data_IF_334375313100
#
_entry.id   IF_334375313100
#
_cell.length_a   1.000
_cell.length_b   1.000
_cell.length_c   1.000
_cell.angle_alpha   90.00
_cell.angle_beta   90.00
_cell.angle_gamma   90.00
#
_symmetry.space_group_name_H-M   'P 1'
#
loop_
_entity.id
_entity.type
_entity.pdbx_description
1 polymer ?
#
# COMPACT_ATOMS: atom_id res chain seq x y z
N UNK A 1 0.80 22.95 -11.47
CA UNK A 1 2.28 22.62 -10.67
C UNK A 1 2.96 21.87 -12.07
N UNK A 2 3.87 22.49 -12.60
CA UNK A 2 4.86 21.57 -13.66
C UNK A 2 5.31 20.26 -13.17
N UNK A 3 5.35 19.11 -13.96
CA UNK A 3 5.53 17.57 -13.66
C UNK A 3 7.52 17.59 -13.11
N UNK A 4 7.27 17.36 -12.18
CA UNK A 4 8.66 17.39 -11.60
C UNK A 4 8.88 18.47 -10.76
N UNK A 5 8.29 19.43 -10.36
CA UNK A 5 8.39 20.77 -10.23
C UNK A 5 8.74 20.07 -8.25
N UNK A 6 8.02 19.27 -7.71
CA UNK A 6 8.18 18.87 -6.75
C UNK A 6 8.69 16.92 -6.41
N UNK A 7 9.50 16.40 -5.37
CA UNK A 7 9.28 14.73 -5.68
C UNK A 7 9.00 14.79 -3.82
N UNK A 8 8.01 13.80 -3.75
CA UNK A 8 7.85 13.13 -1.92
C UNK A 8 8.91 11.96 -2.47
N UNK A 9 10.06 12.02 -0.63
CA UNK A 9 10.87 10.77 -0.60
C UNK A 9 10.14 10.50 0.79
N UNK A 10 9.79 8.98 0.94
CA UNK A 10 9.61 8.07 1.60
C UNK A 10 11.03 7.62 2.68
N UNK A 11 11.22 8.99 3.59
CA UNK A 11 12.58 8.33 4.36
C UNK A 11 12.62 6.97 5.42
N UNK A 12 13.01 5.79 5.40
CA UNK A 12 12.96 4.95 5.97
C UNK A 12 14.66 3.81 6.24
N UNK A 13 14.81 3.03 6.58
CA UNK A 13 15.48 1.90 6.76
C UNK A 13 14.81 0.45 6.30
N UNK A 14 15.88 -0.57 6.58
CA UNK A 14 15.77 -1.49 6.35
C UNK A 14 14.57 -2.08 6.40
N UNK A 15 13.62 -1.93 7.41
CA UNK A 15 12.55 -1.96 8.29
C UNK A 15 11.37 -1.86 7.48
N UNK A 16 11.44 0.00 6.97
CA UNK A 16 10.43 0.36 6.04
C UNK A 16 10.80 -0.57 4.98
N UNK A 17 11.68 -0.90 4.39
CA UNK A 17 11.78 -1.99 3.03
C UNK A 17 10.89 -3.22 3.44
N UNK A 18 11.00 -3.67 4.01
CA UNK A 18 10.37 -4.75 4.81
C UNK A 18 9.17 -4.46 4.90
N UNK A 19 8.39 -3.50 5.42
CA UNK A 19 6.90 -3.11 5.21
C UNK A 19 6.76 -3.01 4.00
N UNK A 20 7.36 -2.32 2.98
CA UNK A 20 7.04 -2.18 1.78
C UNK A 20 6.71 -3.61 1.18
N UNK A 21 7.66 -4.58 1.36
CA UNK A 21 7.56 -5.69 0.63
C UNK A 21 6.79 -6.65 0.94
N UNK A 22 6.39 -6.86 2.13
CA UNK A 22 5.84 -7.80 2.72
C UNK A 22 3.85 -7.33 3.07
N UNK A 23 3.98 -6.05 2.94
CA UNK A 23 2.57 -5.40 2.96
C UNK A 23 2.33 -4.70 1.91
N UNK A 24 3.23 -3.85 1.76
CA UNK A 24 2.54 -2.62 0.31
C UNK A 24 2.43 -2.83 -1.24
N UNK A 25 3.87 -3.84 -1.40
CA UNK A 25 3.35 -4.85 -2.98
C UNK A 25 2.88 -6.12 -2.47
N UNK A 26 2.66 -6.07 -1.40
CA UNK A 26 2.02 -7.52 -1.43
C UNK A 26 0.24 -7.23 -1.26
N UNK A 27 -0.34 -6.67 -1.09
CA UNK A 27 -1.56 -5.81 -1.21
C UNK A 27 -1.63 -5.34 -2.75
N UNK A 28 -0.79 -4.67 -3.30
CA UNK A 28 -0.36 -4.12 -4.51
C UNK A 28 -1.17 -5.69 -5.63
N UNK A 29 -0.23 -6.76 -5.43
CA UNK A 29 -0.32 -7.82 -6.09
C UNK A 29 -1.56 -8.37 -5.64
N UNK A 30 -2.19 -8.67 -4.80
CA UNK A 30 -3.50 -8.72 -4.60
C UNK A 30 -4.78 -8.45 -4.88
N UNK A 31 -4.81 -7.01 -5.26
CA UNK A 31 -5.85 -5.96 -5.92
C UNK A 31 -5.69 -6.69 -7.83
N UNK A 32 -4.04 -6.28 -7.82
CA UNK A 32 -3.84 -6.63 -9.50
C UNK A 32 -4.37 -8.50 -9.54
N UNK A 33 -3.82 -9.34 -8.93
CA UNK A 33 -4.36 -10.60 -8.51
C UNK A 33 -6.34 -10.40 -9.30
N UNK A 34 -6.97 -9.92 -8.44
CA UNK A 34 -8.44 -9.33 -8.36
C UNK A 34 -8.87 -9.11 -9.49
N UNK A 35 -8.05 -8.42 -9.98
CA UNK A 35 -8.36 -7.09 -11.26
C UNK A 35 -8.47 -8.02 -12.33
N UNK A 36 -6.98 -9.01 -12.59
CA UNK A 36 -7.08 -9.75 -13.36
C UNK A 36 -8.31 -10.99 -13.42
N UNK A 37 -8.12 -11.39 -12.75
CA UNK A 37 -9.79 -12.19 -12.02
C UNK A 37 -10.86 -12.02 -12.73
N UNK A 38 -11.38 -10.66 -12.55
CA UNK A 38 -12.32 -10.04 -13.20
C UNK A 38 -12.58 -10.74 -14.30
N UNK A 39 -11.31 -9.62 -15.00
CA UNK A 39 -11.20 -9.24 -16.81
C UNK A 39 -11.24 -10.62 -17.28
N UNK A 40 -10.67 -11.93 -16.52
CA UNK A 40 -10.48 -13.18 -17.29
C UNK A 40 -11.94 -13.69 -16.64
N UNK A 41 -13.01 -13.26 -16.42
CA UNK A 41 -14.29 -13.36 -16.18
C UNK A 41 -14.01 -14.88 -14.79
N UNK A 42 -13.33 -15.17 -14.25
CA UNK A 42 -13.22 -16.04 -13.15
C UNK A 42 -14.13 -15.24 -11.61
N UNK A 43 -13.25 -14.50 -11.69
CA UNK A 43 -14.51 -13.67 -10.62
C UNK A 43 -15.86 -12.39 -11.27
N UNK A 44 -16.81 -12.75 -10.89
CA UNK A 44 -17.74 -11.05 -11.04
C UNK A 44 -17.36 -9.76 -11.22
N UNK A 45 -17.69 -9.26 -12.00
CA UNK A 45 -16.86 -7.34 -12.60
C UNK A 45 -17.86 -7.18 -10.56
N UNK A 46 -17.05 -6.21 -10.57
CA UNK A 46 -17.84 -5.41 -9.26
C UNK A 46 -18.72 -3.79 -9.81
N UNK A 47 -19.50 -3.24 -9.26
CA UNK A 47 -19.73 -2.43 -9.60
C UNK A 47 -18.94 -1.16 -9.42
N UNK A 48 -19.35 -0.51 -10.35
CA UNK A 48 -18.03 1.13 -10.02
C UNK A 48 -18.40 1.80 -8.67
N UNK A 49 -19.59 1.91 -8.06
CA UNK A 49 -19.53 2.31 -6.87
C UNK A 49 -18.64 1.74 -5.56
N UNK A 50 -18.61 0.23 -5.99
CA UNK A 50 -18.19 -0.16 -5.12
C UNK A 50 -16.74 -0.13 -4.42
N UNK A 51 -15.89 -0.04 -5.82
CA UNK A 51 -14.45 0.16 -5.61
C UNK A 51 -14.56 1.46 -6.23
N UNK A 52 -14.90 2.33 -6.04
CA UNK A 52 -15.23 4.05 -5.64
C UNK A 52 -15.40 4.48 -3.90
N UNK A 53 -16.01 3.60 -3.50
CA UNK A 53 -16.61 3.63 -1.90
C UNK A 53 -15.46 4.18 -0.99
N UNK A 54 -14.97 5.31 -0.40
CA UNK A 54 -13.70 5.02 0.78
C UNK A 54 -14.50 4.97 2.12
N UNK A 55 -13.49 3.76 2.27
CA UNK A 55 -13.81 2.71 3.58
C UNK A 55 -13.45 4.05 4.62
N UNK A 56 -12.62 5.17 4.98
CA UNK A 56 -12.77 5.84 6.08
C UNK A 56 -13.48 6.86 6.19
N UNK A 57 -14.66 6.51 5.44
CA UNK A 57 -16.16 7.38 6.04
C UNK A 57 -16.65 6.88 7.04
N UNK A 58 -16.67 6.71 8.32
CA UNK A 58 -17.66 6.32 9.61
C UNK A 58 -18.59 5.73 9.51
N UNK A 59 -19.41 6.77 8.67
CA UNK A 59 -21.10 6.20 8.61
C UNK A 59 -21.21 5.08 7.49
N UNK A 60 -20.11 4.37 6.70
CA UNK A 60 -20.32 3.41 5.89
C UNK A 60 -19.84 1.99 6.54
N UNK A 61 -19.51 2.51 7.94
CA UNK A 61 -18.41 1.12 9.03
C UNK A 61 -19.73 -0.39 8.86
N UNK A 62 -21.02 -0.16 7.97
CA UNK A 62 -21.82 -0.89 8.59
C UNK A 62 -21.76 -1.80 7.27
N UNK A 63 -21.34 -1.39 6.70
CA UNK A 63 -21.06 -2.36 5.35
C UNK A 63 -19.95 -3.18 4.97
N UNK A 64 -20.06 -4.59 5.43
CA UNK A 64 -19.19 -5.12 5.75
C UNK A 64 -18.37 -5.28 4.01
N UNK A 65 -19.05 -5.63 3.16
CA UNK A 65 -19.16 -5.62 1.62
C UNK A 65 -17.58 -5.07 1.31
N UNK A 66 -17.39 -3.79 1.97
CA UNK A 66 -16.04 -2.69 0.70
C UNK A 66 -15.03 -2.81 2.25
N UNK A 67 -14.84 -3.24 3.06
CA UNK A 67 -13.75 -3.71 3.67
C UNK A 67 -12.41 -4.07 3.21
N UNK A 68 -12.58 -4.38 2.34
CA UNK A 68 -11.11 -4.87 1.74
C UNK A 68 -10.65 -3.66 0.96
N UNK A 69 -9.28 -3.66 1.07
CA UNK A 69 -8.44 -3.22 0.17
C UNK A 69 -8.28 -2.64 -1.49
N UNK A 70 -9.56 -2.48 -1.60
CA UNK A 70 -9.33 -1.81 -3.25
C UNK A 70 -9.92 -0.32 -3.21
N UNK A 71 -7.95 0.33 -3.90
CA UNK A 71 -7.24 1.38 -4.35
C UNK A 71 -7.62 2.07 -5.50
N UNK A 72 -8.04 2.52 -6.40
CA UNK A 72 -8.46 2.78 -7.95
C UNK A 72 -6.91 3.49 -7.88
N UNK A 73 -6.35 2.69 -8.88
CA UNK A 73 -4.65 3.15 -9.36
C UNK A 73 -3.55 2.42 -8.40
N UNK A 74 -4.15 2.25 -7.44
CA UNK A 74 -2.72 1.87 -6.55
C UNK A 74 -2.14 0.67 -6.83
N UNK A 75 -2.40 0.13 -7.54
CA UNK A 75 -1.46 -1.04 -8.23
C UNK A 75 0.04 -0.41 -9.01
N UNK A 76 -0.78 0.53 -9.92
CA UNK A 76 -0.13 1.10 -10.87
C UNK A 76 0.94 2.31 -10.08
N UNK A 77 0.53 2.75 -9.50
CA UNK A 77 1.41 3.79 -8.46
C UNK A 77 2.24 2.96 -8.06
N UNK A 78 2.07 2.23 -7.05
CA UNK A 78 3.02 1.09 -6.67
C UNK A 78 4.44 0.72 -6.97
N UNK A 79 3.71 -0.25 -8.76
CA UNK A 79 4.95 -0.15 -9.41
C UNK A 79 5.73 1.14 -10.08
N UNK A 80 5.20 2.52 -9.97
CA UNK A 80 6.14 3.29 -10.59
C UNK A 80 6.68 3.88 -9.73
N UNK A 81 6.58 3.74 -8.34
CA UNK A 81 7.26 3.99 -7.45
C UNK A 81 8.12 3.14 -7.26
N UNK A 82 8.47 1.81 -7.50
CA UNK A 82 9.37 0.73 -8.02
C UNK A 82 10.40 1.19 -8.97
N UNK A 83 10.01 1.76 -10.15
CA UNK A 83 10.47 1.54 -10.97
C UNK A 83 11.53 3.21 -11.10
N UNK A 84 10.87 3.93 -9.85
CA UNK A 84 11.43 5.07 -10.07
C UNK A 84 10.54 6.50 -10.94
N UNK A 85 9.48 6.32 -11.80
CA UNK A 85 8.85 7.16 -12.42
C UNK A 85 7.95 7.76 -12.04
N UNK A 86 7.55 7.45 -10.43
CA UNK A 86 6.33 8.45 -9.87
C UNK A 86 7.24 9.13 -9.06
N UNK A 87 6.29 10.66 -9.18
CA UNK A 87 6.83 11.68 -8.45
C UNK A 87 7.21 11.18 -6.79
N UNK A 88 6.41 10.22 -6.49
CA UNK A 88 6.93 9.84 -4.85
C UNK A 88 8.20 8.65 -4.54
N UNK A 89 9.26 8.68 -3.94
CA UNK A 89 10.59 7.96 -3.59
C UNK A 89 10.73 7.13 -2.64
N UNK A 90 11.27 6.21 -2.88
CA UNK A 90 11.75 6.09 -0.99
C UNK A 90 13.69 5.42 -1.48
N UNK A 91 14.18 6.08 -0.27
CA UNK A 91 14.95 6.09 -0.11
C UNK A 91 16.08 4.77 0.47
N UNK A 92 15.07 3.50 0.63
CA UNK A 92 15.90 2.41 1.46
C UNK A 92 15.53 1.79 0.38
N UNK A 93 16.22 0.66 -0.29
CA UNK A 93 16.56 -0.51 -1.44
C UNK A 93 15.26 -0.89 -1.17
N UNK A 94 14.38 -0.84 -2.45
CA UNK A 94 13.35 -1.74 -3.26
C UNK A 94 13.88 -3.24 -3.95
N UNK A 95 13.80 -4.44 -3.59
CA UNK A 95 14.10 -5.18 -4.69
C UNK A 95 12.70 -5.34 -5.66
N UNK A 96 13.13 -4.90 -6.78
CA UNK A 96 11.86 -4.51 -7.45
C UNK A 96 11.12 -5.95 -7.95
N UNK A 97 11.49 -7.00 -7.01
CA UNK A 97 10.94 -8.40 -7.55
C UNK A 97 9.20 -8.42 -7.22
N UNK A 98 8.38 -8.96 -7.83
CA UNK A 98 7.28 -8.73 -7.80
C UNK A 98 7.16 -10.31 -7.67
N UNK A 99 7.76 -11.08 -7.06
CA UNK A 99 8.34 -12.52 -7.18
C UNK A 99 7.78 -13.40 -5.40
N UNK A 100 7.80 -14.59 -5.53
CA UNK A 100 7.27 -15.00 -4.02
C UNK A 100 5.83 -14.87 -3.87
N UNK A 101 5.77 -13.93 -2.89
CA UNK A 101 4.23 -12.97 -2.25
C UNK A 101 3.68 -11.94 -3.16
N UNK A 102 4.60 -11.77 -3.92
CA UNK A 102 3.90 -10.92 -4.97
C UNK A 102 3.62 -11.62 -6.30
N UNK A 103 3.84 -12.83 -6.43
CA UNK A 103 3.51 -13.64 -7.82
C UNK A 103 2.01 -13.60 -8.01
N UNK A 104 1.47 -12.79 -8.82
CA UNK A 104 0.24 -12.45 -9.16
C UNK A 104 -0.61 -13.29 -10.11
N UNK A 105 0.12 -14.38 -10.51
CA UNK A 105 -0.41 -15.63 -11.19
C UNK A 105 -0.62 -16.81 -10.45
N UNK A 106 0.76 -16.43 -9.19
CA UNK A 106 0.53 -17.67 -8.07
C UNK A 106 -0.54 -17.08 -7.21
N UNK A 107 -0.67 -16.17 -6.85
CA UNK A 107 -1.93 -15.73 -6.33
C UNK A 107 -3.45 -16.26 -6.73
N UNK A 108 -3.56 -15.88 -8.32
CA UNK A 108 -4.59 -16.15 -9.31
C UNK A 108 -4.52 -17.92 -8.68
N UNK A 109 -3.83 -18.71 -9.33
CA UNK A 109 -3.84 -20.13 -9.05
C UNK A 109 -4.49 -20.52 -7.81
N UNK A 110 -4.27 -19.72 -6.83
CA UNK A 110 -4.52 -20.72 -5.82
C UNK A 110 -5.40 -20.19 -5.16
N UNK A 111 -6.28 -18.69 -5.51
CA UNK A 111 -7.29 -18.62 -5.57
C UNK A 111 -8.67 -18.18 -6.16
N UNK A 112 -8.24 -19.22 -7.69
CA UNK A 112 -9.25 -18.85 -8.07
C UNK A 112 -10.50 -19.49 -8.23
N UNK A 113 -10.70 -20.50 -7.31
CA UNK A 113 -11.67 -21.32 -7.09
C UNK A 113 -12.54 -20.62 -6.03
N UNK A 114 -12.19 -19.07 -5.51
CA UNK A 114 -12.94 -18.86 -4.13
C UNK A 114 -14.13 -17.95 -4.80
N UNK A 115 -14.77 -17.27 -3.81
CA UNK A 115 -15.76 -16.36 -3.98
C UNK A 115 -15.36 -15.24 -3.90
N UNK A 116 -15.83 -13.81 -4.74
CA UNK A 116 -15.66 -12.55 -3.95
C UNK A 116 -15.21 -12.30 -2.52
N UNK A 117 -16.29 -13.39 -1.59
CA UNK A 117 -16.10 -12.81 -0.17
C UNK A 117 -15.09 -13.87 0.03
N UNK A 118 -15.03 -14.73 0.22
CA UNK A 118 -13.93 -15.98 0.67
C UNK A 118 -12.43 -15.16 -0.08
N UNK A 119 -12.21 -14.42 -1.27
CA UNK A 119 -11.24 -13.26 -1.62
C UNK A 119 -10.65 -12.43 -0.51
N UNK A 120 -11.72 -12.01 0.00
CA UNK A 120 -12.00 -11.09 0.99
C UNK A 120 -11.21 -11.32 2.58
N UNK A 121 -11.80 -12.50 2.96
CA UNK A 121 -11.50 -13.58 4.00
C UNK A 121 -10.62 -13.74 3.70
N UNK A 122 -9.31 -14.64 2.80
CA UNK A 122 -7.98 -14.79 2.25
C UNK A 122 -7.19 -13.55 2.63
N UNK A 123 -7.82 -12.21 2.47
CA UNK A 123 -6.57 -11.03 2.37
C UNK A 123 -6.46 -10.91 3.66
N UNK A 124 -7.44 -10.81 4.72
CA UNK A 124 -7.28 -10.75 6.08
C UNK A 124 -6.52 -11.65 6.90
N UNK A 125 -6.84 -13.16 6.35
CA UNK A 125 -5.93 -14.21 6.78
C UNK A 125 -4.36 -14.00 6.95
N UNK A 126 -3.46 -12.75 6.64
CA UNK A 126 -2.45 -12.46 6.00
C UNK A 126 -1.92 -13.12 7.48
N UNK A 127 -0.46 -13.11 7.29
CA UNK A 127 0.63 -13.04 8.71
C UNK A 127 0.78 -11.34 8.77
N UNK A 128 0.07 -10.93 9.72
CA UNK A 128 0.42 -9.80 10.01
C UNK A 128 1.96 -9.73 10.64
N UNK A 129 3.17 -9.40 9.73
CA UNK A 129 4.11 -8.61 11.07
C UNK A 129 4.16 -7.65 11.70
N UNK A 130 4.20 -8.28 12.80
CA UNK A 130 4.32 -6.66 13.82
C UNK A 130 5.54 -6.22 13.55
N UNK A 131 5.00 -4.70 13.10
CA UNK A 131 6.32 -3.67 13.22
C UNK A 131 6.48 -2.82 14.13
N UNK A 132 7.53 -2.79 15.09
CA UNK A 132 7.85 -2.14 15.78
C UNK A 132 9.11 -0.99 15.78
N UNK A 133 8.72 0.20 15.72
CA UNK A 133 9.88 1.03 15.39
C UNK A 133 11.18 0.88 16.63
N UNK A 134 12.15 0.76 16.19
CA UNK A 134 13.55 0.95 16.91
C UNK A 134 12.98 2.15 17.85
N UNK A 135 13.96 1.89 18.96
CA UNK A 135 13.88 2.63 20.19
C UNK A 135 15.08 3.57 20.10
N UNK A 136 15.00 4.52 20.40
CA UNK A 136 14.17 5.02 20.99
C UNK A 136 13.66 6.12 19.70
N UNK A 137 12.02 5.88 19.38
CA UNK A 137 11.54 6.65 18.38
C UNK A 137 11.17 7.94 18.76
N UNK A 138 11.57 8.80 18.01
CA UNK A 138 11.79 10.60 18.06
C UNK A 138 10.51 10.78 18.61
N UNK A 139 10.82 11.70 19.75
CA UNK A 139 9.95 12.63 20.75
C UNK A 139 9.13 13.15 19.35
N UNK A 140 7.73 13.36 20.06
CA UNK A 140 6.62 14.16 18.75
C UNK A 140 7.77 15.68 18.86
N UNK A 141 7.82 16.12 20.05
CA UNK A 141 9.05 17.31 19.80
C UNK A 141 10.06 17.57 18.89
N UNK A 142 10.72 16.43 18.60
CA UNK A 142 12.38 16.35 17.57
C UNK A 142 11.48 16.55 16.41
N UNK A 143 9.82 15.76 15.96
CA UNK A 143 9.58 15.46 14.50
C UNK A 143 9.21 17.04 14.41
N UNK A 144 8.86 17.44 15.43
CA UNK A 144 8.44 19.19 15.10
C UNK A 144 8.94 19.66 14.67
N UNK A 145 10.46 20.18 14.85
CA UNK A 145 11.65 20.63 14.74
C UNK A 145 12.47 20.38 12.95
N UNK A 146 12.23 19.57 12.98
CA UNK A 146 12.63 19.15 11.86
C UNK A 146 12.11 19.36 10.53
N UNK A 147 10.44 20.20 10.77
CA UNK A 147 9.68 20.43 9.70
C UNK A 147 9.54 22.26 9.93
N UNK A 148 10.14 22.34 10.35
CA UNK A 148 10.89 24.45 10.80
C UNK A 148 11.49 24.25 9.93
N UNK A 149 11.59 25.32 8.56
CA UNK A 149 12.43 25.80 7.90
C UNK A 149 12.91 27.14 9.02
N UNK A 150 14.07 27.42 9.18
CA UNK A 150 14.42 28.05 10.00
C UNK A 150 13.74 28.90 11.53
N UNK A 151 14.46 28.21 12.75
CA UNK A 151 14.21 28.85 13.89
C UNK A 151 15.03 29.08 14.66
N UNK A 152 16.05 29.49 14.44
CA UNK A 152 17.46 29.85 15.21
C UNK A 152 16.66 30.64 16.67
N UNK A 153 16.64 29.59 17.59
CA UNK A 153 16.38 29.83 18.93
C UNK A 153 17.28 30.72 19.47
N UNK A 154 16.78 32.14 19.99
CA UNK A 154 18.04 32.87 20.65
C UNK A 154 18.65 31.97 22.07
N UNK A 155 19.78 32.25 21.99
CA UNK A 155 20.72 31.65 23.04
C UNK A 155 19.85 32.68 24.92
N UNK A 156 19.41 31.60 25.96
CA UNK A 156 19.58 31.98 26.87
C UNK A 156 19.83 33.06 27.68
#
# INVERSE_FOLDING_TARGET
>A
MPRGSFTLTFEGDSTCADIFHTVIQRDAAWQMAIDSCMERKILPALAWDVRQRDTRVPALWADEDNKWYILEGFPQVMKDIVAGTSVGKCNFHMDGSWSGLCDIEQIIRTNQFLTIANWREAWFDRVCQNFQPDAPSPRWVQMLSETSLETVLPPL
#
